data_IF_663804098402
#
_entry.id   IF_663804098402
#
_cell.length_a   1.000
_cell.length_b   1.000
_cell.length_c   1.000
_cell.angle_alpha   90.00
_cell.angle_beta   90.00
_cell.angle_gamma   90.00
#
_symmetry.space_group_name_H-M   'P 1'
#
loop_
_entity.id
_entity.type
_entity.pdbx_description
1 polymer ?
#
# COMPACT_ATOMS: atom_id res chain seq x y z
N UNK A 1 -15.71 -15.45 -10.72
CA UNK A 1 -15.91 -13.74 -11.16
C UNK A 1 -15.74 -13.53 -12.29
N UNK A 2 -15.87 -12.44 -13.17
CA UNK A 2 -15.41 -12.25 -14.50
C UNK A 2 -14.26 -11.85 -14.54
N UNK A 3 -13.26 -11.62 -15.80
CA UNK A 3 -11.97 -11.55 -16.16
C UNK A 3 -12.17 -10.01 -15.60
N UNK A 4 -12.99 -9.23 -16.02
CA UNK A 4 -12.58 -7.58 -15.55
C UNK A 4 -12.76 -7.45 -14.43
N UNK A 5 -13.44 -8.50 -13.59
CA UNK A 5 -13.73 -8.09 -11.85
C UNK A 5 -12.24 -8.61 -11.21
N UNK A 6 -11.48 -9.28 -11.90
CA UNK A 6 -10.07 -10.17 -10.92
C UNK A 6 -9.43 -9.01 -11.87
N UNK A 7 -9.16 -8.15 -12.29
CA UNK A 7 -8.33 -6.98 -12.82
C UNK A 7 -8.37 -5.59 -12.60
N UNK A 8 -9.64 -5.57 -11.98
CA UNK A 8 -9.88 -4.25 -11.45
C UNK A 8 -9.03 -3.64 -10.31
N UNK A 9 -8.83 -2.69 -10.55
CA UNK A 9 -8.12 -1.91 -9.24
C UNK A 9 -8.27 -2.03 -7.95
N UNK A 10 -7.04 -2.34 -7.10
CA UNK A 10 -7.99 -2.61 -5.60
C UNK A 10 -6.90 -1.60 -4.43
N UNK A 11 -8.14 -0.27 -3.41
CA UNK A 11 -6.74 0.05 -2.69
C UNK A 11 -6.70 -0.85 -1.39
N UNK A 12 -4.99 -1.13 -1.45
CA UNK A 12 -5.02 -2.18 0.09
C UNK A 12 -4.34 -1.26 1.16
N UNK A 13 -3.59 -0.16 0.46
CA UNK A 13 -3.20 0.81 1.46
C UNK A 13 -3.29 2.20 1.41
N UNK A 14 -3.28 3.06 2.25
CA UNK A 14 -3.24 4.58 2.25
C UNK A 14 -3.02 4.76 3.16
N UNK A 15 -1.92 5.79 3.29
CA UNK A 15 -1.25 6.32 4.38
C UNK A 15 0.38 7.04 4.10
N UNK A 16 0.98 7.21 5.17
CA UNK A 16 2.47 7.69 4.85
C UNK A 16 3.23 6.68 4.25
N UNK A 17 4.13 7.43 3.10
CA UNK A 17 4.78 7.41 2.11
C UNK A 17 6.04 5.95 2.71
N UNK A 18 6.94 5.97 3.82
CA UNK A 18 7.57 5.19 4.35
C UNK A 18 6.63 4.15 4.53
N UNK A 19 5.95 3.81 5.03
CA UNK A 19 4.75 2.68 5.40
C UNK A 19 4.62 2.21 4.02
N UNK A 20 3.72 2.46 3.05
CA UNK A 20 3.64 2.82 1.99
C UNK A 20 4.77 1.87 0.89
N UNK A 21 5.91 1.82 1.11
CA UNK A 21 7.15 1.99 0.63
C UNK A 21 7.70 0.66 1.38
N UNK A 22 7.74 0.54 2.39
CA UNK A 22 7.57 -0.90 3.20
C UNK A 22 6.76 -1.96 2.73
N UNK A 23 5.72 -1.56 2.61
CA UNK A 23 4.06 -2.72 2.14
C UNK A 23 4.58 -3.05 1.06
N UNK A 24 4.99 -1.81 0.04
CA UNK A 24 5.07 -2.28 -1.41
C UNK A 24 6.11 -3.34 -1.78
N UNK A 25 7.22 -2.98 -1.14
CA UNK A 25 8.53 -3.95 -1.49
C UNK A 25 8.37 -5.21 -0.49
N UNK A 26 7.35 -5.45 0.68
CA UNK A 26 7.19 -6.54 0.59
C UNK A 26 6.44 -7.38 -0.13
N UNK A 27 5.09 -6.90 -0.78
CA UNK A 27 4.26 -7.39 -1.68
C UNK A 27 4.69 -7.75 -2.86
N UNK A 28 5.68 -6.90 -3.51
CA UNK A 28 6.32 -7.46 -4.77
C UNK A 28 7.09 -8.31 -4.45
N UNK A 29 7.71 -8.55 -3.48
CA UNK A 29 8.71 -9.83 -3.12
C UNK A 29 8.12 -10.60 -3.19
N UNK A 30 6.66 -10.63 -3.25
CA UNK A 30 6.40 -12.20 -3.09
C UNK A 30 5.58 -12.21 -4.44
N UNK A 31 5.81 -11.35 -5.70
CA UNK A 31 5.21 -11.36 -6.67
C UNK A 31 3.93 -11.01 -6.87
N UNK A 32 3.13 -10.16 -5.94
CA UNK A 32 2.36 -9.18 -6.57
C UNK A 32 2.73 -7.72 -7.04
N UNK A 33 2.23 -7.61 -8.09
CA UNK A 33 2.40 -6.10 -8.61
C UNK A 33 1.80 -4.77 -8.13
N UNK A 34 2.34 -4.21 -7.38
CA UNK A 34 1.81 -2.90 -6.43
C UNK A 34 1.87 -1.51 -7.47
N UNK A 35 0.78 -0.69 -7.68
CA UNK A 35 1.27 0.67 -8.30
C UNK A 35 0.67 1.51 -7.01
N UNK A 36 1.75 2.41 -6.86
CA UNK A 36 2.31 3.61 -5.52
C UNK A 36 1.60 4.99 -6.40
N UNK A 37 0.38 4.97 -5.98
CA UNK A 37 -0.25 6.98 -5.79
C UNK A 37 0.45 8.05 -4.78
N UNK A 38 0.69 8.93 -5.73
CA UNK A 38 1.20 9.80 -4.80
C UNK A 38 2.50 10.05 -4.27
N UNK A 39 3.55 9.10 -5.24
CA UNK A 39 4.72 8.84 -4.19
C UNK A 39 5.86 9.86 -4.63
N UNK A 40 5.83 10.83 -5.40
CA UNK A 40 7.12 12.12 -5.55
C UNK A 40 5.85 13.30 -5.06
N UNK A 41 4.46 13.43 -4.38
CA UNK A 41 4.06 13.79 -3.51
C UNK A 41 5.04 14.43 -2.04
N UNK A 42 5.20 13.62 -1.13
CA UNK A 42 6.09 14.02 -0.37
C UNK A 42 7.27 14.80 -0.38
N UNK A 43 7.83 14.92 -1.53
CA UNK A 43 9.00 16.12 -2.52
C UNK A 43 8.40 17.10 -2.57
N UNK A 44 7.11 17.25 -3.45
CA UNK A 44 6.45 18.11 -3.76
C UNK A 44 5.91 19.20 -3.02
N UNK A 45 4.77 18.45 -2.44
CA UNK A 45 4.19 19.01 -1.17
C UNK A 45 3.84 18.11 0.23
N UNK A 46 4.73 17.83 0.85
CA UNK A 46 4.83 17.24 2.09
C UNK A 46 3.32 17.35 3.19
N UNK A 47 3.16 18.34 2.94
CA UNK A 47 1.91 18.16 3.86
C UNK A 47 0.57 18.06 3.47
N UNK A 48 0.01 17.64 1.86
CA UNK A 48 -1.01 17.26 1.63
C UNK A 48 -0.97 15.45 1.33
N UNK A 49 0.07 15.45 2.42
CA UNK A 49 0.08 13.56 1.63
C UNK A 49 0.49 13.16 3.08
N UNK A 50 0.87 13.83 4.03
CA UNK A 50 0.81 13.10 5.68
C UNK A 50 -1.09 12.62 5.58
N UNK A 51 -0.23 11.47 7.18
CA UNK A 51 -1.43 10.46 7.30
C UNK A 51 -2.25 11.28 7.47
N UNK A 52 -3.14 12.78 8.11
CA UNK A 52 -3.93 13.33 7.89
C UNK A 52 -4.38 14.28 6.87
N UNK A 53 -3.50 14.31 5.87
CA UNK A 53 -3.50 14.87 4.93
C UNK A 53 -4.18 14.93 3.25
N UNK A 54 -4.82 15.39 2.33
CA UNK A 54 -5.65 15.83 1.38
C UNK A 54 -5.49 14.89 0.30
N UNK A 55 -4.85 14.34 0.46
CA UNK A 55 -3.98 13.39 -0.52
C UNK A 55 -2.97 12.16 -0.35
N UNK A 56 -3.66 11.24 0.93
CA UNK A 56 -2.34 10.32 1.51
C UNK A 56 -1.84 8.93 -0.26
N UNK A 57 -1.30 8.52 0.27
CA UNK A 57 -0.30 8.11 -0.59
C UNK A 57 -0.84 6.55 -0.67
N UNK A 58 -1.26 6.10 -1.86
CA UNK A 58 -2.00 4.60 -1.85
C UNK A 58 -1.50 4.11 -2.16
N UNK A 59 -1.54 2.72 -1.96
CA UNK A 59 -1.28 1.74 -2.93
C UNK A 59 -2.12 0.83 -3.33
N UNK A 60 -2.44 0.32 -4.73
CA UNK A 60 -3.32 -0.06 -5.46
C UNK A 60 -2.70 -1.28 -6.37
N UNK A 61 -3.55 -2.39 -6.17
CA UNK A 61 -2.94 -3.87 -6.94
C UNK A 61 -4.22 -4.64 -7.58
N UNK A 62 -4.04 -5.38 -7.94
CA UNK A 62 -5.16 -6.07 -8.84
C UNK A 62 -6.29 -6.90 -7.81
N UNK A 63 -7.46 -7.19 -7.92
CA UNK A 63 -8.48 -7.98 -7.23
C UNK A 63 -8.58 -8.96 -7.20
N UNK A 64 -7.45 -9.49 -8.03
CA UNK A 64 -7.07 -10.93 -7.93
C UNK A 64 -6.17 -11.57 -6.96
N UNK A 65 -5.19 -10.89 -6.64
CA UNK A 65 -4.50 -10.67 -5.29
C UNK A 65 -4.72 -10.17 -3.90
N UNK A 66 -5.99 -9.61 -4.32
CA UNK A 66 -6.45 -8.88 -2.69
C UNK A 66 -6.97 -9.61 -1.27
N UNK A 67 -6.88 -11.27 -1.56
CA UNK A 67 -6.58 -11.97 -0.57
C UNK A 67 -5.45 -12.41 -0.32
N UNK A 68 -4.84 -12.71 -0.66
CA UNK A 68 -3.16 -13.10 -0.94
C UNK A 68 -2.21 -11.73 -0.22
N UNK A 69 -2.76 -10.56 -0.27
CA UNK A 69 -2.42 -9.30 0.09
C UNK A 69 -2.80 -8.86 1.44
N UNK A 70 -4.05 -9.23 1.97
CA UNK A 70 -4.17 -9.37 3.24
C UNK A 70 -3.57 -10.10 4.18
N UNK A 71 -3.42 -11.37 3.49
CA UNK A 71 -3.07 -12.15 4.16
C UNK A 71 -1.67 -11.61 5.00
N UNK A 72 -0.77 -11.51 3.82
CA UNK A 72 0.39 -11.00 4.41
C UNK A 72 0.68 -9.61 4.89
N UNK A 73 -0.60 -8.53 5.13
CA UNK A 73 -0.64 -7.46 5.53
C UNK A 73 -1.16 -7.89 6.78
N UNK A 74 -1.61 -8.73 7.32
CA UNK A 74 -1.62 -9.19 8.81
C UNK A 74 -0.75 -9.59 9.66
N UNK A 75 0.21 -10.21 9.15
CA UNK A 75 1.30 -10.82 9.78
C UNK A 75 2.32 -9.27 10.04
N UNK A 76 1.82 -8.58 9.15
CA UNK A 76 2.86 -7.19 8.97
C UNK A 76 2.50 -5.86 10.15
N UNK A 77 1.64 -5.92 10.75
CA UNK A 77 1.04 -4.61 11.69
C UNK A 77 1.38 -5.21 13.02
N UNK A 78 1.94 -6.42 13.11
CA UNK A 78 2.39 -6.61 14.90
C UNK A 78 3.70 -6.76 14.75
N UNK A 79 4.46 -6.55 14.44
CA UNK A 79 6.17 -6.70 14.54
C UNK A 79 7.16 -5.46 13.77
N UNK A 80 6.31 -4.72 13.33
CA UNK A 80 7.49 -3.80 12.56
C UNK A 80 7.47 -2.23 13.14
N UNK A 81 6.61 -2.18 13.99
CA UNK A 81 6.67 -0.83 14.75
C UNK A 81 6.03 -0.27 16.26
N UNK A 82 6.76 -1.71 17.00
CA UNK A 82 6.18 -1.21 18.50
C UNK A 82 7.79 -1.63 18.90
N UNK A 83 8.90 -1.64 18.29
CA UNK A 83 9.85 -1.34 18.91
C UNK A 83 11.05 -0.23 18.51
N UNK A 84 10.15 0.84 19.57
CA UNK A 84 10.73 2.12 20.03
C UNK A 84 9.96 2.47 20.80
N UNK A 85 10.13 1.83 22.11
CA UNK A 85 10.21 2.56 23.59
C UNK A 85 10.92 2.08 24.55
#
# INVERSE_FOLDING_TARGET
MSQSEQTKPTVIFSGDFHRAAVIKNMLENHGIYVFMQNEHMGSIAPWQVASAGFNPVKLIISAQDEEEAKRLLEGFNDAAFDNES
#
